data_IF_768352821662
#
_entry.id   IF_768352821662
#
_cell.length_a   1.000
_cell.length_b   1.000
_cell.length_c   1.000
_cell.angle_alpha   90.00
_cell.angle_beta   90.00
_cell.angle_gamma   90.00
#
_symmetry.space_group_name_H-M   'P 1'
#
loop_
_entity.id
_entity.type
_entity.pdbx_description
1 polymer ?
#
# COMPACT_ATOMS: atom_id res chain seq x y z
N UNK A 1 10.42 -69.32 33.57
CA UNK A 1 8.84 -68.27 34.27
C UNK A 1 8.93 -67.26 33.66
N UNK A 2 8.23 -66.63 33.07
CA UNK A 2 7.78 -65.48 32.21
C UNK A 2 8.63 -64.15 32.71
N UNK A 3 9.34 -63.41 32.04
CA UNK A 3 9.33 -61.76 32.15
C UNK A 3 8.75 -61.29 31.19
N UNK A 4 7.67 -60.48 31.87
CA UNK A 4 7.03 -59.86 30.56
C UNK A 4 7.48 -58.57 30.47
N UNK A 5 7.88 -58.07 29.10
CA UNK A 5 8.07 -56.73 28.64
C UNK A 5 6.93 -55.72 28.44
N UNK A 6 7.23 -54.93 29.53
CA UNK A 6 6.10 -53.59 29.16
C UNK A 6 6.60 -52.43 28.27
N UNK A 7 6.43 -52.30 27.01
CA UNK A 7 6.47 -51.81 26.31
C UNK A 7 5.50 -50.53 26.94
N UNK A 8 5.87 -49.54 27.07
CA UNK A 8 5.61 -48.28 27.37
C UNK A 8 5.50 -47.44 26.46
N UNK A 9 4.34 -47.54 25.29
CA UNK A 9 3.88 -46.39 24.30
C UNK A 9 3.78 -45.16 24.62
N UNK A 10 4.47 -44.29 25.01
CA UNK A 10 4.53 -42.70 25.04
C UNK A 10 3.60 -42.22 23.61
N UNK A 11 2.03 -41.99 24.18
CA UNK A 11 1.33 -41.30 23.05
C UNK A 11 1.52 -40.00 23.07
N UNK A 12 1.98 -39.49 22.13
CA UNK A 12 2.14 -37.55 22.27
C UNK A 12 0.81 -37.39 22.07
N UNK A 13 0.41 -36.76 23.37
CA UNK A 13 -0.77 -36.09 23.60
C UNK A 13 -0.81 -34.69 22.67
N UNK A 14 -1.23 -34.77 21.08
CA UNK A 14 -1.68 -33.48 20.56
C UNK A 14 -2.25 -32.71 21.30
N UNK A 15 -1.44 -31.79 22.01
CA UNK A 15 -3.06 -30.41 22.74
C UNK A 15 -2.91 -29.46 21.47
N UNK A 16 -4.49 -29.25 21.94
CA UNK A 16 -5.33 -28.20 20.99
C UNK A 16 -4.49 -26.87 20.51
N UNK A 17 -4.17 -27.54 18.68
CA UNK A 17 -3.57 -26.66 18.43
C UNK A 17 -4.75 -25.55 18.27
N UNK A 18 -4.02 -24.16 19.36
CA UNK A 18 -4.79 -23.07 18.49
C UNK A 18 -4.53 -22.66 17.52
N UNK A 19 -5.44 -22.47 16.57
CA UNK A 19 -5.60 -22.45 15.67
C UNK A 19 -5.79 -20.34 15.71
N UNK A 20 -4.87 -19.80 15.34
CA UNK A 20 -4.33 -18.61 15.43
C UNK A 20 -5.46 -18.65 13.87
N UNK A 21 -6.37 -18.23 14.18
CA UNK A 21 -7.26 -17.31 13.30
C UNK A 21 -5.76 -15.89 12.15
N UNK A 22 -6.33 -16.32 10.86
CA UNK A 22 -5.64 -15.85 9.78
C UNK A 22 -5.40 -14.39 10.35
N UNK A 23 -4.30 -13.89 10.74
CA UNK A 23 -3.58 -13.06 11.42
C UNK A 23 -4.23 -11.23 10.33
N UNK A 24 -4.05 -10.54 10.77
CA UNK A 24 -4.64 -9.35 9.97
C UNK A 24 -4.06 -8.03 11.07
N UNK A 25 -3.89 -7.01 10.67
CA UNK A 25 -3.54 -5.51 11.17
C UNK A 25 -4.02 -5.37 12.19
N UNK A 26 -5.15 -5.75 13.52
CA UNK A 26 -5.45 -6.17 14.30
C UNK A 26 -4.79 -7.10 15.61
N UNK A 27 -4.01 -8.43 14.85
CA UNK A 27 -3.39 -9.12 15.35
C UNK A 27 -1.71 -8.89 15.00
N UNK A 28 -1.60 -7.29 14.91
CA UNK A 28 -0.03 -7.22 14.47
C UNK A 28 0.32 -7.13 12.96
N UNK A 29 -0.22 -7.41 12.29
CA UNK A 29 0.20 -7.95 10.86
C UNK A 29 -0.06 -7.01 10.37
N UNK A 30 0.42 -5.81 9.95
CA UNK A 30 0.46 -4.87 8.93
C UNK A 30 0.61 -4.95 7.23
N UNK A 31 0.06 -4.70 6.85
CA UNK A 31 0.16 -4.57 5.02
C UNK A 31 1.27 -3.06 5.17
N UNK A 32 2.10 -3.76 3.99
CA UNK A 32 3.11 -2.87 3.42
C UNK A 32 2.18 -1.78 2.11
N UNK A 33 1.93 -0.74 1.99
CA UNK A 33 1.22 -0.05 1.33
C UNK A 33 1.97 0.76 0.80
N UNK A 34 1.71 1.29 -0.80
CA UNK A 34 1.41 2.28 -1.53
C UNK A 34 0.27 2.72 -2.12
N UNK A 35 -0.29 4.34 -1.88
CA UNK A 35 -1.50 4.49 -2.15
C UNK A 35 -0.65 5.57 -3.49
N UNK A 36 -1.42 5.11 -4.59
CA UNK A 36 -1.26 6.02 -6.00
C UNK A 36 -3.17 6.89 -6.40
N UNK A 37 -2.72 8.12 -5.81
CA UNK A 37 -3.65 8.43 -6.01
C UNK A 37 -3.88 9.82 -7.03
N UNK A 38 -5.30 10.68 -7.60
CA UNK A 38 -5.45 11.53 -8.12
C UNK A 38 -6.02 12.76 -7.49
N UNK A 39 -5.87 12.48 -6.37
CA UNK A 39 -5.83 13.71 -5.32
C UNK A 39 -5.71 15.13 -5.77
N UNK A 40 -7.08 15.84 -5.48
CA UNK A 40 -7.67 17.33 -5.92
C UNK A 40 -7.48 16.82 -7.61
N UNK A 41 -8.22 15.82 -8.26
CA UNK A 41 -8.27 15.44 -9.67
C UNK A 41 -9.73 16.40 -9.82
N UNK A 42 -10.26 14.97 -10.45
CA UNK A 42 -11.51 16.23 -11.46
C UNK A 42 -12.89 15.63 -10.73
N UNK A 43 -12.51 15.63 -9.16
CA UNK A 43 -13.59 15.47 -8.22
C UNK A 43 -13.36 15.02 -6.81
N UNK A 44 -14.12 15.57 -5.37
CA UNK A 44 -13.15 15.54 -4.18
C UNK A 44 -13.22 13.83 -3.44
N UNK A 45 -13.35 13.08 -3.82
CA UNK A 45 -13.48 11.39 -3.73
C UNK A 45 -12.33 11.46 -2.77
N UNK A 46 -10.84 11.32 -3.69
CA UNK A 46 -9.56 11.59 -2.77
C UNK A 46 -9.20 11.76 -2.23
N UNK A 47 -9.30 13.06 -1.42
CA UNK A 47 -10.04 14.03 -0.54
C UNK A 47 -9.88 12.78 0.92
N UNK A 48 -11.35 12.71 0.58
CA UNK A 48 -12.05 12.15 1.69
C UNK A 48 -11.69 10.42 1.46
N UNK A 49 -10.92 10.08 0.37
CA UNK A 49 -10.31 8.42 0.90
C UNK A 49 -8.59 8.63 1.32
N UNK A 50 -8.68 9.81 1.69
CA UNK A 50 -7.01 9.85 1.77
C UNK A 50 -7.28 9.96 3.34
N UNK A 51 -8.35 11.00 3.54
CA UNK A 51 -8.49 11.53 5.49
C UNK A 51 -8.97 10.37 5.95
N UNK A 52 -9.82 9.32 5.14
CA UNK A 52 -10.10 7.84 5.84
C UNK A 52 -9.08 6.69 6.31
N UNK A 53 -8.43 7.19 4.78
CA UNK A 53 -6.94 6.03 4.84
C UNK A 53 -6.29 6.62 5.94
N UNK A 54 -5.79 7.36 6.44
CA UNK A 54 -4.97 9.01 7.61
C UNK A 54 -5.82 7.97 9.03
N UNK A 55 -7.02 7.98 9.01
CA UNK A 55 -7.67 7.28 10.02
C UNK A 55 -7.31 6.15 10.29
N UNK A 56 -6.51 5.22 9.64
CA UNK A 56 -6.46 3.50 10.01
C UNK A 56 -5.12 3.49 9.50
N UNK A 57 -4.26 4.96 9.24
CA UNK A 57 -2.46 4.45 9.27
C UNK A 57 -1.82 4.05 9.99
N UNK A 58 -2.14 3.40 11.15
CA UNK A 58 -1.82 2.95 12.40
C UNK A 58 -2.08 1.29 12.31
N UNK A 59 -2.67 1.13 11.32
CA UNK A 59 -3.07 -0.55 10.95
C UNK A 59 -1.97 -0.79 9.47
N UNK A 60 -1.61 0.05 8.74
CA UNK A 60 -0.30 -0.56 7.99
C UNK A 60 0.66 0.34 8.17
N UNK A 61 1.63 -0.47 7.53
CA UNK A 61 2.62 0.09 7.06
C UNK A 61 3.05 0.65 5.58
N UNK A 62 2.92 2.02 5.82
CA UNK A 62 2.52 3.33 4.72
C UNK A 62 4.00 3.72 3.93
N UNK A 63 4.51 3.36 3.01
CA UNK A 63 5.47 2.66 2.19
C UNK A 63 5.59 4.33 1.27
N UNK A 64 4.75 4.75 0.97
CA UNK A 64 4.54 5.57 -0.45
C UNK A 64 3.04 6.06 -0.24
N UNK A 65 3.10 7.81 -0.58
CA UNK A 65 2.02 8.43 -1.00
C UNK A 65 2.16 9.13 -2.47
N UNK A 66 1.46 8.61 -3.43
CA UNK A 66 1.89 8.84 -5.08
C UNK A 66 1.11 9.83 -5.52
N UNK A 67 1.22 10.83 -6.06
CA UNK A 67 0.02 11.68 -6.53
C UNK A 67 0.48 11.09 -8.11
N UNK A 68 -0.18 10.66 -8.89
CA UNK A 68 -0.36 9.72 -10.17
C UNK A 68 -1.95 10.44 -10.56
N UNK A 69 -2.26 11.45 -11.02
CA UNK A 69 -3.56 12.62 -11.06
C UNK A 69 -3.64 12.05 -12.91
N UNK A 70 -5.23 12.04 -12.24
CA UNK A 70 -6.14 12.26 -13.54
C UNK A 70 -6.72 13.60 -13.49
N UNK A 71 -6.06 14.80 -14.46
CA UNK A 71 -6.50 15.76 -14.14
C UNK A 71 -5.46 17.09 -13.40
N UNK A 72 -6.02 17.79 -12.57
CA UNK A 72 -5.61 18.60 -12.11
C UNK A 72 -4.51 18.61 -10.70
N UNK A 73 -4.83 17.38 -10.39
CA UNK A 73 -4.09 16.51 -9.01
C UNK A 73 -2.66 16.56 -8.68
N UNK A 74 -1.94 16.76 -7.79
CA UNK A 74 -0.57 17.11 -7.03
C UNK A 74 -0.15 16.93 -6.19
N UNK A 75 1.12 16.04 -5.38
CA UNK A 75 1.44 15.83 -4.36
C UNK A 75 1.42 16.89 -3.31
N UNK A 76 1.16 18.54 -3.47
CA UNK A 76 0.66 19.33 -2.43
C UNK A 76 -1.35 18.66 -1.89
N UNK A 77 -1.90 18.32 -2.70
CA UNK A 77 -3.15 17.97 -2.35
C UNK A 77 -2.95 17.34 -1.16
N UNK A 78 -1.91 16.00 -1.35
CA UNK A 78 -1.62 14.75 -0.16
C UNK A 78 -1.42 15.53 0.78
N UNK A 79 -0.26 16.46 0.74
CA UNK A 79 0.30 17.58 1.64
C UNK A 79 -0.76 18.02 2.82
N UNK A 80 -1.59 18.57 1.80
CA UNK A 80 -3.02 19.34 2.58
C UNK A 80 -3.79 18.74 3.67
N UNK A 81 -4.35 17.03 2.97
CA UNK A 81 -4.13 16.13 3.70
C UNK A 81 -4.02 15.83 5.04
N UNK A 82 -2.10 15.89 4.86
CA UNK A 82 -1.11 15.16 6.04
C UNK A 82 -1.49 16.94 7.01
N UNK A 83 -1.53 17.95 6.49
CA UNK A 83 -1.64 19.32 7.36
C UNK A 83 -3.06 19.04 8.59
N UNK A 84 -3.73 18.65 8.08
CA UNK A 84 -5.00 18.35 8.42
C UNK A 84 -4.57 17.05 9.61
N UNK A 85 -4.40 16.02 9.31
CA UNK A 85 -3.87 15.15 10.01
C UNK A 85 -2.98 15.46 11.51
N UNK A 86 -1.99 16.27 10.57
CA UNK A 86 -1.39 16.62 11.85
C UNK A 86 -2.10 17.45 13.31
N UNK A 87 -3.29 17.96 12.61
CA UNK A 87 -3.68 18.61 13.76
C UNK A 87 -4.57 17.87 14.62
N UNK A 88 -4.76 16.72 14.21
CA UNK A 88 -5.40 15.59 15.21
C UNK A 88 -4.28 14.52 15.63
N UNK A 89 -2.65 14.49 15.11
CA UNK A 89 -2.06 13.53 15.46
C UNK A 89 -1.97 13.33 16.71
N UNK A 90 -1.86 14.07 17.59
CA UNK A 90 -1.46 14.43 19.39
C UNK A 90 -2.72 13.81 19.99
N UNK A 91 -4.02 13.83 19.14
CA UNK A 91 -5.33 13.28 19.97
C UNK A 91 -5.07 11.62 19.27
N UNK A 92 -4.88 11.24 18.31
CA UNK A 92 -4.64 10.30 17.56
C UNK A 92 -3.96 9.18 18.31
N UNK A 93 -2.47 9.53 18.43
CA UNK A 93 -1.75 8.78 19.17
C UNK A 93 -2.19 8.10 20.58
N UNK A 94 -3.08 8.92 21.28
CA UNK A 94 -3.79 8.51 22.70
C UNK A 94 -4.66 7.06 22.24
N UNK A 95 -4.47 6.94 20.61
CA UNK A 95 -5.70 5.56 20.87
C UNK A 95 -4.60 4.28 19.80
N UNK A 96 -3.48 4.96 19.43
CA UNK A 96 -2.73 4.03 18.81
C UNK A 96 -0.80 4.39 18.72
N UNK A 97 -0.06 3.91 19.76
CA UNK A 97 1.14 4.34 19.39
C UNK A 97 1.83 4.19 17.97
N UNK A 98 0.80 3.28 17.23
CA UNK A 98 1.47 2.95 15.52
C UNK A 98 0.67 4.34 14.89
N UNK A 99 0.52 5.42 15.03
CA UNK A 99 0.09 6.20 14.05
C UNK A 99 1.75 6.88 13.35
N UNK A 100 1.95 6.81 12.16
CA UNK A 100 3.06 7.37 11.69
C UNK A 100 3.31 9.42 11.84
N UNK A 101 4.08 9.59 12.21
CA UNK A 101 4.70 10.56 12.51
C UNK A 101 3.60 11.63 11.09
N UNK A 102 3.43 12.91 11.56
CA UNK A 102 3.17 13.69 9.93
C UNK A 102 4.21 13.84 8.77
N UNK A 103 5.44 14.10 9.68
CA UNK A 103 6.42 14.03 8.71
C UNK A 103 7.33 12.93 8.21
N UNK A 104 7.05 12.09 8.66
CA UNK A 104 6.81 10.88 8.03
C UNK A 104 6.41 10.70 6.82
N UNK A 105 5.29 10.80 6.77
CA UNK A 105 3.84 10.57 5.73
C UNK A 105 4.67 11.76 4.72
N UNK A 106 5.02 12.51 5.15
CA UNK A 106 5.45 14.02 4.09
C UNK A 106 6.60 13.70 3.58
N UNK A 107 7.86 13.11 4.27
CA UNK A 107 8.71 12.52 4.00
C UNK A 107 8.55 11.10 2.39
N UNK A 108 7.59 10.49 2.49
CA UNK A 108 6.92 9.67 1.78
C UNK A 108 5.92 10.03 0.67
N UNK A 109 5.50 10.87 0.55
CA UNK A 109 4.67 11.86 -0.73
C UNK A 109 5.65 11.63 -1.77
N UNK A 110 5.06 11.83 -2.61
CA UNK A 110 5.73 11.88 -3.98
C UNK A 110 4.47 12.14 -5.00
N UNK A 111 5.33 13.17 -6.24
CA UNK A 111 4.46 13.25 -7.13
C UNK A 111 4.67 12.28 -8.05
N UNK A 112 4.02 12.10 -8.90
CA UNK A 112 3.92 10.41 -10.02
C UNK A 112 4.07 11.30 -11.57
N UNK A 113 3.48 10.55 -12.24
CA UNK A 113 3.38 10.85 -13.66
C UNK A 113 2.13 12.07 -13.77
N UNK A 114 2.84 13.34 -14.71
CA UNK A 114 1.85 14.13 -14.85
C UNK A 114 1.05 14.40 -16.13
N UNK A 115 2.18 13.52 -17.30
CA UNK A 115 1.62 13.54 -18.54
C UNK A 115 1.30 12.22 -19.03
N UNK A 116 0.21 11.77 -19.97
CA UNK A 116 0.12 10.67 -20.52
C UNK A 116 1.12 10.09 -21.13
N UNK A 117 1.64 8.71 -21.15
CA UNK A 117 2.65 8.05 -22.01
C UNK A 117 1.95 7.88 -23.65
N UNK A 118 0.96 8.38 -23.80
CA UNK A 118 -0.23 8.16 -25.05
C UNK A 118 -0.36 6.33 -25.70
N UNK A 119 -0.38 6.50 -26.62
CA UNK A 119 -0.60 5.34 -26.85
C UNK A 119 -0.14 3.72 -26.58
N UNK A 120 1.38 4.01 -26.47
CA UNK A 120 2.85 3.86 -26.19
C UNK A 120 2.21 2.89 -24.64
N UNK A 121 1.30 3.43 -23.49
CA UNK A 121 1.02 3.02 -22.54
C UNK A 121 2.30 3.23 -20.87
N UNK A 122 3.52 3.46 -21.71
CA UNK A 122 4.28 3.56 -21.21
C UNK A 122 5.54 4.65 -21.26
N UNK A 123 6.34 5.28 -20.80
CA UNK A 123 7.14 6.66 -21.52
C UNK A 123 8.42 6.53 -20.91
N UNK A 124 9.02 7.06 -19.93
CA UNK A 124 10.35 7.37 -18.75
C UNK A 124 10.00 7.35 -17.81
N UNK A 125 10.92 6.99 -16.92
CA UNK A 125 10.76 6.91 -15.27
C UNK A 125 10.43 7.76 -14.94
N UNK A 126 9.67 7.88 -13.54
CA UNK A 126 8.90 9.07 -12.95
C UNK A 126 9.18 9.09 -11.57
N UNK A 127 9.15 9.71 -10.32
CA UNK A 127 9.48 9.38 -9.46
C UNK A 127 8.75 8.62 -8.69
N UNK A 128 7.24 8.69 -8.72
CA UNK A 128 6.59 7.54 -8.63
C UNK A 128 6.65 6.64 -8.57
N UNK A 129 6.95 5.84 -10.12
CA UNK A 129 7.56 4.55 -10.60
C UNK A 129 8.79 4.33 -9.74
N UNK A 130 9.71 4.65 -9.85
CA UNK A 130 11.09 4.56 -9.31
C UNK A 130 10.61 4.36 -7.35
N UNK A 131 9.50 4.76 -7.00
CA UNK A 131 9.34 4.87 -5.35
C UNK A 131 8.39 3.13 -5.42
N UNK A 132 7.70 2.77 -6.64
CA UNK A 132 6.94 1.29 -6.52
C UNK A 132 8.32 0.24 -6.44
N UNK A 133 9.28 0.37 -7.50
CA UNK A 133 9.94 -0.03 -7.51
C UNK A 133 11.24 -0.28 -6.44
N UNK A 134 11.58 0.61 -5.86
CA UNK A 134 12.28 0.76 -4.60
C UNK A 134 11.60 0.20 -3.66
N UNK A 135 10.10 -0.16 -3.09
CA UNK A 135 9.64 -0.47 -2.01
C UNK A 135 9.26 -1.67 -2.24
N UNK A 136 9.20 -2.04 -3.44
CA UNK A 136 8.84 -3.50 -3.96
C UNK A 136 10.66 -4.71 -3.63
N UNK A 137 11.08 -3.92 -3.89
CA UNK A 137 12.69 -3.97 -3.97
C UNK A 137 13.40 -4.07 -2.41
N UNK A 138 12.75 -3.37 -1.33
CA UNK A 138 13.44 -3.46 -0.23
C UNK A 138 13.45 -5.21 0.35
N UNK A 139 13.74 -5.02 1.45
CA UNK A 139 14.46 -6.86 1.64
C UNK A 139 13.44 -7.07 3.29
N UNK A 140 12.26 -7.56 2.71
CA UNK A 140 10.96 -7.25 3.48
C UNK A 140 9.99 -8.37 2.50
N UNK A 141 9.71 -9.80 2.93
CA UNK A 141 8.96 -10.80 2.49
C UNK A 141 7.60 -10.59 2.26
N UNK A 142 6.94 -9.60 2.80
CA UNK A 142 5.82 -9.27 2.48
C UNK A 142 5.48 -9.16 1.09
N UNK A 143 4.25 -9.14 0.83
CA UNK A 143 3.86 -8.31 -0.67
C UNK A 143 3.95 -7.03 -0.13
N UNK A 144 4.50 -5.73 -1.35
CA UNK A 144 3.87 -4.56 -1.35
C UNK A 144 2.42 -4.86 -2.05
N UNK A 145 1.62 -4.12 -1.26
CA UNK A 145 0.45 -3.47 -2.08
C UNK A 145 0.41 -2.14 -2.59
N UNK A 146 -0.44 -1.98 -3.92
CA UNK A 146 -0.05 -1.40 -4.76
C UNK A 146 -1.99 -0.47 -4.33
N UNK A 147 -2.46 0.80 -3.79
CA UNK A 147 -3.66 0.67 -3.91
C UNK A 147 -3.40 1.86 -5.04
N UNK A 148 -4.62 1.98 -6.42
CA UNK A 148 -4.62 2.61 -7.02
C UNK A 148 -5.96 3.35 -6.87
N UNK A 149 -5.94 4.31 -7.01
CA UNK A 149 -7.50 5.17 -7.05
C UNK A 149 -7.36 5.96 -7.94
N UNK A 150 -6.35 6.62 -8.38
CA UNK A 150 -6.09 7.23 -9.69
C UNK A 150 -5.55 6.68 -11.08
N UNK A 151 -4.59 7.19 -11.61
CA UNK A 151 -4.03 7.16 -12.88
C UNK A 151 -3.06 5.64 -12.40
N UNK A 152 -2.66 4.81 -13.75
CA UNK A 152 -2.59 3.48 -13.38
C UNK A 152 -0.86 3.66 -14.14
N UNK A 153 -0.20 4.63 -14.24
CA UNK A 153 0.87 5.26 -15.57
C UNK A 153 2.39 4.88 -14.89
N UNK A 154 2.01 5.54 -13.55
CA UNK A 154 3.30 5.25 -12.42
C UNK A 154 3.56 3.09 -12.10
N UNK A 155 2.21 2.83 -11.94
CA UNK A 155 2.47 1.21 -11.89
C UNK A 155 2.96 0.64 -13.70
N UNK A 156 2.38 0.92 -14.59
CA UNK A 156 2.79 0.08 -15.72
C UNK A 156 3.71 1.01 -16.15
N UNK A 157 4.70 2.04 -16.07
CA UNK A 157 6.35 2.54 -16.24
C UNK A 157 6.96 1.54 -15.14
N UNK A 158 6.37 1.51 -13.38
CA UNK A 158 7.73 0.59 -12.83
C UNK A 158 7.57 -1.08 -12.97
N UNK A 159 6.79 -1.77 -13.90
CA UNK A 159 6.62 -3.16 -14.35
C UNK A 159 7.25 -2.95 -15.60
N UNK A 160 7.43 -2.27 -16.27
CA UNK A 160 7.75 -1.96 -17.64
C UNK A 160 9.25 -1.60 -17.29
N UNK A 161 10.19 -1.25 -16.52
CA UNK A 161 11.71 -0.86 -16.33
C UNK A 161 11.66 -2.00 -15.47
N UNK A 162 10.80 -2.54 -14.56
CA UNK A 162 11.41 -3.79 -13.68
C UNK A 162 10.47 -4.62 -13.68
N UNK A 163 10.40 -5.56 -14.33
CA UNK A 163 9.58 -6.71 -14.16
C UNK A 163 9.43 -7.64 -13.19
N UNK A 164 10.87 -7.99 -12.89
CA UNK A 164 11.14 -8.84 -11.50
C UNK A 164 10.10 -8.25 -10.14
N UNK A 165 10.18 -7.07 -9.92
CA UNK A 165 9.12 -7.02 -9.15
C UNK A 165 7.74 -7.68 -9.00
N UNK A 166 6.92 -8.08 -10.27
CA UNK A 166 5.55 -8.62 -10.45
C UNK A 166 5.10 -9.73 -9.22
N UNK A 167 5.96 -10.61 -8.83
CA UNK A 167 5.78 -11.45 -7.84
C UNK A 167 5.45 -10.95 -6.67
N UNK A 168 5.82 -9.76 -6.35
CA UNK A 168 6.11 -9.19 -4.89
C UNK A 168 4.70 -8.27 -5.01
N UNK A 169 3.75 -7.71 -5.79
CA UNK A 169 3.39 -6.72 -5.91
C UNK A 169 1.64 -7.63 -5.57
N UNK A 170 0.55 -6.88 -5.08
CA UNK A 170 -0.42 -6.93 -4.91
C UNK A 170 -1.22 -5.23 -5.63
N UNK A 171 -2.08 -5.41 -6.47
CA UNK A 171 -2.66 -4.32 -7.29
C UNK A 171 -4.31 -4.70 -6.85
N UNK A 172 -4.49 -3.31 -6.09
CA UNK A 172 -5.55 -2.72 -5.87
C UNK A 172 -6.69 -1.76 -6.69
N UNK A 173 -6.52 -1.69 -7.50
CA UNK A 173 -7.21 -0.73 -8.77
C UNK A 173 -8.65 -0.46 -8.80
N UNK A 174 -8.94 0.73 -8.39
CA UNK A 174 -10.51 1.37 -8.43
C UNK A 174 -10.24 1.83 -9.91
N UNK A 175 -10.87 1.20 -11.13
CA UNK A 175 -10.47 1.52 -12.43
C UNK A 175 -11.58 2.99 -12.78
N UNK A 176 -10.80 3.60 -13.41
CA UNK A 176 -11.18 4.95 -13.76
C UNK A 176 -10.56 5.39 -15.77
N UNK A 177 -10.21 6.14 -15.78
CA UNK A 177 -9.67 6.64 -17.10
C UNK A 177 -9.11 5.31 -17.88
N UNK A 178 -8.21 4.40 -17.29
CA UNK A 178 -6.90 3.82 -17.67
C UNK A 178 -8.37 2.74 -18.48
N UNK A 179 -9.21 2.47 -19.11
CA UNK A 179 -10.22 1.17 -19.39
C UNK A 179 -10.03 1.22 -20.89
N UNK A 180 -10.18 -0.36 -21.83
CA UNK A 180 -10.07 -0.38 -23.10
C UNK A 180 -11.31 0.23 -23.87
N UNK A 181 -12.02 1.20 -23.25
CA UNK A 181 -13.15 1.59 -23.75
C UNK A 181 -12.69 3.63 -23.74
N UNK A 182 -11.78 4.69 -23.13
CA UNK A 182 -11.44 4.99 -22.71
C UNK A 182 -10.51 5.73 -23.85
N UNK A 183 -10.93 7.26 -23.97
CA UNK A 183 -10.32 8.05 -25.09
C UNK A 183 -9.38 7.63 -25.75
N UNK A 184 -8.00 6.98 -24.94
CA UNK A 184 -6.40 6.77 -25.78
C UNK A 184 -6.55 5.31 -24.94
N UNK A 185 -7.59 3.82 -25.47
CA UNK A 185 -7.66 2.76 -25.16
C UNK A 185 -6.75 2.11 -26.26
#
# INVERSE_FOLDING_TARGET
>A
MNALLFLLTLSLIAGPQLFAGPGGALAGQRLRVIVSTDIGGTDPDDFQSMVHFLLYADVFDVEGLVSSPYGPGRREHILQVIDCYARDYANLRTYSEKYPAPDSLRAIARQGALESPGPAGVGKPTVGSECIVRCARRDDPRPLWVLVWGGIEDLAQALHDAPDILPKLRVYFIGGPNKMWSVDA
#
